data_IF_907219730973
#
_entry.id   IF_907219730973
#
_cell.length_a   1.000
_cell.length_b   1.000
_cell.length_c   1.000
_cell.angle_alpha   90.00
_cell.angle_beta   90.00
_cell.angle_gamma   90.00
#
_symmetry.space_group_name_H-M   'P 1'
#
loop_
_entity.id
_entity.type
_entity.pdbx_description
1 polymer ?
#
# COMPACT_ATOMS: atom_id res chain seq x y z
N UNK A 1 27.63 -18.37 -31.49
CA UNK A 1 26.35 -19.19 -30.81
C UNK A 1 26.05 -18.86 -29.17
N UNK A 2 24.95 -18.64 -28.61
CA UNK A 2 23.76 -18.66 -29.18
C UNK A 2 22.97 -17.87 -28.56
N UNK A 3 22.19 -16.90 -29.49
CA UNK A 3 21.10 -15.88 -29.25
C UNK A 3 20.05 -16.79 -28.67
N UNK A 4 19.89 -16.54 -27.34
CA UNK A 4 18.88 -16.40 -26.48
C UNK A 4 17.70 -15.99 -27.16
N UNK A 5 16.44 -16.75 -28.08
CA UNK A 5 15.30 -16.30 -28.09
C UNK A 5 14.28 -16.26 -27.11
N UNK A 6 14.27 -15.02 -26.30
CA UNK A 6 13.30 -14.39 -25.21
C UNK A 6 11.61 -14.79 -26.49
N UNK A 7 11.46 -16.26 -25.79
CA UNK A 7 9.79 -16.75 -25.41
C UNK A 7 9.05 -15.41 -25.93
N UNK A 8 8.56 -14.43 -26.40
CA UNK A 8 7.64 -13.44 -26.48
C UNK A 8 6.38 -14.73 -26.80
N UNK A 9 5.22 -14.06 -25.51
CA UNK A 9 3.74 -14.81 -25.80
C UNK A 9 3.13 -14.25 -26.83
N UNK A 10 1.53 -15.20 -27.01
CA UNK A 10 1.44 -14.88 -28.31
C UNK A 10 0.88 -13.66 -28.66
N UNK A 11 0.91 -12.24 -27.51
CA UNK A 11 1.04 -11.25 -27.81
C UNK A 11 1.99 -10.07 -27.59
N UNK A 12 3.19 -11.00 -28.21
CA UNK A 12 4.67 -10.35 -28.08
C UNK A 12 5.15 -9.66 -26.71
N UNK A 13 4.65 -9.87 -25.43
CA UNK A 13 5.02 -9.62 -24.52
C UNK A 13 6.02 -10.23 -23.93
N UNK A 14 7.00 -9.92 -22.66
CA UNK A 14 8.19 -10.82 -21.89
C UNK A 14 7.01 -11.69 -20.84
N UNK A 15 6.17 -10.97 -20.29
CA UNK A 15 5.59 -11.97 -18.84
C UNK A 15 4.13 -11.97 -19.21
N UNK A 16 3.62 -12.87 -18.34
CA UNK A 16 2.39 -13.33 -18.90
C UNK A 16 1.87 -13.35 -17.33
N UNK A 17 0.80 -12.58 -16.97
CA UNK A 17 -0.26 -11.80 -15.63
C UNK A 17 -1.07 -13.45 -15.07
N UNK A 18 -1.01 -14.00 -14.35
CA UNK A 18 -2.49 -15.02 -13.80
C UNK A 18 -2.59 -14.46 -12.66
N UNK A 19 -4.08 -13.90 -12.46
CA UNK A 19 -4.89 -13.54 -10.77
C UNK A 19 -4.90 -14.74 -10.68
N UNK A 20 -4.51 -14.86 -9.21
CA UNK A 20 -4.91 -15.88 -8.22
C UNK A 20 -5.74 -15.85 -7.10
N UNK A 21 -7.33 -15.72 -7.93
CA UNK A 21 -8.67 -15.93 -6.84
C UNK A 21 -8.54 -16.20 -5.58
N UNK A 22 -7.60 -17.14 -5.48
CA UNK A 22 -8.18 -18.14 -3.78
C UNK A 22 -7.28 -17.12 -2.93
N UNK A 23 -5.96 -16.72 -3.76
CA UNK A 23 -5.32 -16.14 -2.46
C UNK A 23 -5.88 -14.97 -1.26
N UNK A 24 -5.94 -15.51 -0.16
CA UNK A 24 -6.42 -14.48 0.85
C UNK A 24 -5.17 -14.19 1.64
N UNK A 25 -5.25 -12.83 1.82
CA UNK A 25 -3.99 -12.64 2.90
C UNK A 25 -4.87 -12.39 4.31
N UNK A 26 -4.43 -13.10 5.06
CA UNK A 26 -4.74 -13.81 6.35
C UNK A 26 -4.99 -12.27 7.15
N UNK A 27 -3.80 -11.43 7.33
CA UNK A 27 -3.76 -10.22 8.04
C UNK A 27 -4.69 -9.23 7.87
N UNK A 28 -5.61 -9.43 6.70
CA UNK A 28 -6.78 -8.27 6.37
C UNK A 28 -8.01 -8.97 6.25
N UNK A 29 -8.37 -10.39 6.13
CA UNK A 29 -9.89 -11.06 6.19
C UNK A 29 -10.07 -12.34 7.95
N UNK A 30 -9.34 -11.58 8.53
CA UNK A 30 -9.47 -12.51 9.77
C UNK A 30 -10.21 -11.41 10.71
N UNK A 31 -11.35 -11.79 11.29
CA UNK A 31 -12.41 -11.34 12.10
C UNK A 31 -11.99 -10.04 12.73
N UNK A 32 -11.05 -9.91 13.27
CA UNK A 32 -10.23 -8.70 14.43
C UNK A 32 -9.91 -7.55 13.33
N UNK A 33 -9.38 -8.61 12.65
CA UNK A 33 -8.76 -7.02 10.90
C UNK A 33 -10.02 -6.85 10.62
N UNK A 34 -11.37 -7.42 10.07
CA UNK A 34 -12.26 -6.80 9.97
C UNK A 34 -12.98 -5.74 10.32
N UNK A 35 -12.96 -6.20 11.80
CA UNK A 35 -13.66 -4.92 12.71
C UNK A 35 -13.04 -4.05 12.76
N UNK A 36 -11.88 -3.86 12.66
CA UNK A 36 -10.61 -2.95 12.87
C UNK A 36 -10.86 -2.06 10.95
N UNK A 37 -10.91 -2.87 9.74
CA UNK A 37 -11.09 -1.84 8.95
C UNK A 37 -12.26 -1.61 8.46
N UNK A 38 -13.44 -1.75 8.82
CA UNK A 38 -15.13 -1.09 9.13
C UNK A 38 -14.60 -0.28 10.04
N UNK A 39 -14.33 0.11 11.64
CA UNK A 39 -14.48 0.89 11.76
C UNK A 39 -13.15 2.12 11.50
N UNK A 40 -12.29 1.54 10.64
CA UNK A 40 -11.68 2.70 10.55
C UNK A 40 -11.92 2.89 8.54
N UNK A 41 -13.05 2.74 8.38
CA UNK A 41 -13.85 2.86 6.88
C UNK A 41 -12.96 2.68 6.07
N UNK A 42 -12.05 1.44 5.82
CA UNK A 42 -11.05 1.14 4.93
C UNK A 42 -11.84 -0.43 4.30
N UNK A 43 -12.68 -1.09 4.95
CA UNK A 43 -13.26 -2.11 4.16
C UNK A 43 -13.92 -1.67 3.08
N UNK A 44 -14.04 -2.61 2.11
CA UNK A 44 -14.23 -2.83 0.68
C UNK A 44 -13.48 -1.79 -0.03
N UNK A 45 -13.13 -0.60 0.13
CA UNK A 45 -12.09 0.43 -0.47
C UNK A 45 -10.47 0.09 -0.45
N UNK A 46 -9.89 -0.93 0.64
CA UNK A 46 -8.86 -1.87 0.68
C UNK A 46 -8.54 -2.98 -0.06
N UNK A 47 -7.87 -2.78 -1.16
CA UNK A 47 -7.76 -3.72 -1.68
C UNK A 47 -6.93 -4.86 -1.59
N UNK A 48 -6.34 -6.19 -1.80
CA UNK A 48 -5.48 -6.75 -1.99
C UNK A 48 -5.61 -7.59 -3.10
N UNK A 49 -4.84 -7.39 -4.11
CA UNK A 49 -4.99 -8.80 -5.51
C UNK A 49 -3.60 -9.53 -5.44
N UNK A 50 -3.65 -10.51 -6.13
CA UNK A 50 -2.22 -11.53 -6.51
C UNK A 50 -2.27 -12.01 -7.69
N UNK A 51 -1.50 -11.98 -8.40
CA UNK A 51 -0.62 -12.38 -9.66
C UNK A 51 0.44 -13.15 -9.33
N UNK A 52 0.22 -14.57 -10.24
CA UNK A 52 1.58 -14.84 -10.76
C UNK A 52 2.13 -14.59 -12.19
N UNK A 53 3.88 -15.31 -12.12
CA UNK A 53 4.08 -14.85 -13.31
C UNK A 53 5.24 -15.97 -13.99
N UNK A 54 5.23 -15.67 -15.27
CA UNK A 54 5.75 -17.29 -15.52
C UNK A 54 6.81 -17.10 -16.17
N UNK A 55 8.00 -15.97 -16.54
CA UNK A 55 9.25 -15.72 -16.65
C UNK A 55 9.78 -15.36 -15.32
N UNK A 56 11.25 -15.82 -15.39
CA UNK A 56 12.21 -14.99 -14.46
C UNK A 56 12.25 -13.90 -14.83
N UNK A 57 12.35 -12.80 -13.36
CA UNK A 57 12.28 -11.38 -13.24
C UNK A 57 13.69 -11.42 -12.86
N UNK A 58 14.40 -10.27 -13.27
CA UNK A 58 15.83 -9.57 -12.78
C UNK A 58 15.48 -8.20 -12.41
N UNK A 59 16.57 -7.87 -11.32
CA UNK A 59 16.07 -6.83 -10.89
C UNK A 59 15.82 -5.24 -11.27
N UNK A 60 17.08 -5.57 -12.50
CA UNK A 60 16.80 -4.33 -13.12
C UNK A 60 16.03 -4.09 -14.15
N UNK A 61 14.93 -5.61 -14.52
CA UNK A 61 13.61 -5.09 -15.21
C UNK A 61 12.24 -4.82 -14.63
N UNK A 62 12.35 -4.58 -13.29
CA UNK A 62 11.02 -3.91 -12.82
C UNK A 62 10.15 -2.89 -13.05
N UNK A 63 11.30 -1.91 -13.41
CA UNK A 63 10.37 -1.01 -14.31
C UNK A 63 9.16 -1.26 -15.34
N UNK A 64 9.94 -1.80 -16.20
CA UNK A 64 9.52 -2.36 -17.60
C UNK A 64 8.44 -3.84 -17.10
N UNK A 65 8.74 -4.58 -16.28
CA UNK A 65 7.64 -5.48 -15.87
C UNK A 65 6.51 -5.12 -14.99
N UNK A 66 6.92 -3.32 -14.51
CA UNK A 66 5.38 -3.21 -14.04
C UNK A 66 4.87 -2.64 -14.78
N UNK A 67 5.34 -1.79 -15.96
CA UNK A 67 4.61 -1.12 -17.12
C UNK A 67 3.68 -2.51 -17.72
N UNK A 68 4.25 -3.49 -17.95
CA UNK A 68 4.15 -4.48 -18.30
C UNK A 68 2.51 -4.86 -17.81
N UNK A 69 2.28 -4.87 -16.02
CA UNK A 69 1.64 -5.76 -15.74
C UNK A 69 0.68 -4.50 -15.96
N UNK A 70 0.73 -3.26 -15.86
CA UNK A 70 0.01 -2.39 -15.94
C UNK A 70 -0.92 -1.79 -17.14
N UNK A 71 -0.39 -2.36 -18.33
CA UNK A 71 -0.72 -2.52 -19.82
C UNK A 71 -1.21 -3.99 -20.00
N UNK A 72 -1.14 -5.13 -19.62
CA UNK A 72 -1.30 -6.25 -20.55
C UNK A 72 -1.76 -6.79 -19.10
N UNK A 73 -2.32 -6.76 -17.97
CA UNK A 73 -2.92 -7.96 -16.86
C UNK A 73 -4.34 -7.09 -17.20
N UNK A 74 -5.18 -7.87 -16.45
CA UNK A 74 -7.05 -7.62 -15.84
C UNK A 74 -6.92 -7.25 -14.71
N UNK A 75 -5.77 -5.84 -14.50
CA UNK A 75 -5.57 -5.18 -12.99
C UNK A 75 -6.61 -4.17 -13.22
N UNK A 76 -6.80 -3.17 -13.72
CA UNK A 76 -8.02 -2.32 -14.09
C UNK A 76 -8.86 -3.06 -13.82
N UNK A 77 -9.48 -4.13 -14.97
CA UNK A 77 -11.08 -4.60 -14.50
C UNK A 77 -11.09 -5.26 -13.35
N UNK A 78 -10.26 -5.47 -12.41
CA UNK A 78 -10.06 -5.41 -10.88
C UNK A 78 -10.79 -4.61 -10.13
N UNK A 79 -9.87 -3.00 -10.41
CA UNK A 79 -9.90 -2.12 -9.43
C UNK A 79 -11.21 -1.34 -10.20
N UNK A 80 -11.63 -1.06 -10.70
CA UNK A 80 -12.50 -0.16 -12.12
C UNK A 80 -13.58 -0.20 -11.00
N UNK A 81 -14.24 -0.67 -10.33
CA UNK A 81 -15.56 -0.72 -9.16
C UNK A 81 -14.69 0.42 -8.38
N UNK A 82 -14.06 0.64 -7.76
CA UNK A 82 -13.37 1.48 -6.73
C UNK A 82 -12.97 3.01 -7.64
N UNK A 83 -13.20 2.99 -8.73
CA UNK A 83 -12.23 4.14 -9.46
C UNK A 83 -13.68 5.18 -10.05
N UNK A 84 -13.74 6.44 -9.71
CA UNK A 84 -14.70 7.20 -9.56
C UNK A 84 -13.84 8.14 -10.73
N UNK A 85 -15.00 9.02 -11.98
CA UNK A 85 -16.07 8.21 -12.68
C UNK A 85 -15.31 6.54 -12.92
N UNK A 86 -16.82 6.32 -13.64
CA UNK A 86 -16.43 4.57 -14.65
C UNK A 86 -15.57 4.70 -15.40
N UNK A 87 -14.12 4.68 -15.73
CA UNK A 87 -13.47 4.92 -16.76
C UNK A 87 -13.48 4.23 -17.75
N UNK A 88 -13.91 4.42 -19.61
CA UNK A 88 -12.93 4.01 -20.73
C UNK A 88 -11.81 4.23 -20.62
N UNK A 89 -10.99 2.90 -20.58
CA UNK A 89 -9.60 3.45 -20.63
C UNK A 89 -9.12 3.67 -22.36
N UNK A 90 -10.03 4.89 -22.59
CA UNK A 90 -10.05 5.75 -23.99
C UNK A 90 -8.76 6.10 -23.87
N UNK A 91 -7.57 5.89 -24.86
CA UNK A 91 -6.75 5.89 -25.43
C UNK A 91 -5.37 6.26 -24.00
N UNK A 92 -5.27 4.73 -24.20
CA UNK A 92 -3.72 4.18 -23.74
C UNK A 92 -2.69 4.85 -24.23
N UNK A 93 -2.53 5.80 -24.93
CA UNK A 93 -1.46 6.96 -25.80
C UNK A 93 -1.07 7.33 -24.89
N UNK A 94 -1.22 7.90 -24.08
CA UNK A 94 -0.78 9.27 -23.24
C UNK A 94 -0.69 9.00 -21.75
N UNK A 95 -0.65 7.74 -21.26
CA UNK A 95 -0.52 7.40 -20.04
C UNK A 95 1.43 7.49 -19.50
N UNK A 96 1.57 7.99 -18.91
CA UNK A 96 2.73 8.68 -18.08
C UNK A 96 2.73 7.89 -17.10
N UNK A 97 3.21 6.47 -16.77
CA UNK A 97 3.51 5.65 -15.43
C UNK A 97 4.39 6.06 -14.37
N UNK A 98 4.52 6.80 -13.56
CA UNK A 98 5.54 6.94 -12.77
C UNK A 98 5.68 5.49 -11.63
N UNK A 99 6.45 5.33 -11.19
CA UNK A 99 7.19 3.90 -10.46
C UNK A 99 7.60 4.69 -9.75
N UNK A 100 8.02 4.68 -8.10
CA UNK A 100 8.68 4.23 -7.29
C UNK A 100 8.74 3.76 -6.16
N UNK A 101 10.11 2.98 -6.00
CA UNK A 101 10.76 2.06 -5.44
C UNK A 101 10.67 2.78 -3.65
N UNK A 102 10.15 1.57 -3.18
CA UNK A 102 9.78 2.36 -1.71
C UNK A 102 10.59 1.35 -0.83
N UNK A 103 11.21 2.10 0.51
CA UNK A 103 12.28 1.38 0.74
C UNK A 103 11.53 0.56 1.89
N UNK A 104 12.82 -0.96 2.15
CA UNK A 104 12.00 -1.82 3.61
C UNK A 104 13.48 -1.90 4.17
N UNK A 105 13.16 -1.02 4.37
CA UNK A 105 15.20 -1.32 5.42
C UNK A 105 14.92 -1.43 6.87
N UNK A 106 13.65 -0.84 7.21
CA UNK A 106 13.26 -0.71 8.78
C UNK A 106 12.25 -2.64 8.89
N UNK A 107 12.64 -2.87 9.94
CA UNK A 107 12.20 -4.73 10.07
C UNK A 107 11.60 -5.06 11.34
N UNK A 108 11.79 -3.96 12.29
CA UNK A 108 11.38 -4.01 13.94
C UNK A 108 10.20 -3.04 14.19
N UNK A 109 9.46 -3.24 14.50
CA UNK A 109 7.89 -2.41 15.38
C UNK A 109 8.33 -1.53 16.02
N UNK A 110 9.60 -1.45 16.62
CA UNK A 110 9.84 -0.71 17.85
C UNK A 110 10.82 0.27 17.50
N UNK A 111 10.49 0.87 16.24
CA UNK A 111 10.80 1.56 15.07
C UNK A 111 9.28 2.45 15.69
N UNK A 112 8.29 2.25 16.08
CA UNK A 112 7.27 3.24 16.65
C UNK A 112 7.63 3.28 17.59
N UNK A 113 8.18 3.15 19.30
CA UNK A 113 8.30 2.79 20.47
C UNK A 113 8.24 4.75 20.43
N UNK A 114 8.95 5.02 19.29
CA UNK A 114 9.55 6.79 19.54
C UNK A 114 7.95 7.32 19.64
N UNK A 115 6.91 6.89 19.61
CA UNK A 115 5.40 7.30 19.61
C UNK A 115 5.22 7.57 21.17
N UNK A 116 5.30 6.78 22.10
CA UNK A 116 5.50 6.26 23.23
C UNK A 116 6.05 7.42 23.73
N UNK A 117 5.16 8.98 24.15
CA UNK A 117 5.43 9.77 25.05
C UNK A 117 4.39 10.83 25.45
N UNK A 118 4.06 11.58 26.51
CA UNK A 118 3.28 11.48 27.79
C UNK A 118 2.16 12.20 26.84
N UNK A 119 2.41 13.08 25.86
CA UNK A 119 1.53 13.75 25.20
C UNK A 119 0.89 13.53 23.60
N UNK A 120 1.94 12.39 22.96
CA UNK A 120 1.26 11.60 22.01
C UNK A 120 0.46 10.60 22.05
N UNK A 121 1.01 9.60 22.41
CA UNK A 121 0.80 8.13 23.52
C UNK A 121 1.19 7.83 24.77
N UNK A 122 0.29 7.37 25.86
CA UNK A 122 0.36 7.52 26.79
C UNK A 122 1.59 5.70 27.12
N UNK A 123 2.22 5.75 28.11
CA UNK A 123 2.79 4.00 28.54
C UNK A 123 1.65 3.22 28.43
N UNK A 124 0.31 3.22 28.92
CA UNK A 124 -0.84 2.19 28.56
C UNK A 124 -0.75 2.28 26.96
N UNK A 125 -0.87 2.70 26.08
CA UNK A 125 -1.41 2.69 24.86
C UNK A 125 -2.60 3.92 24.26
N UNK A 126 -2.59 4.49 25.38
CA UNK A 126 -3.40 5.79 25.08
C UNK A 126 -3.16 6.67 24.22
N UNK A 127 -3.86 7.01 23.04
CA UNK A 127 -3.57 8.25 22.44
C UNK A 127 -4.30 9.44 22.88
N UNK A 128 -3.02 10.27 23.04
CA UNK A 128 -3.81 11.72 23.25
C UNK A 128 -4.52 12.84 22.14
N UNK A 129 -6.20 13.40 23.02
CA UNK A 129 -6.98 14.30 22.04
C UNK A 129 -6.50 14.87 22.42
N UNK A 130 -6.48 16.05 20.88
CA UNK A 130 -6.17 17.13 20.69
C UNK A 130 -7.66 18.24 20.60
N UNK A 131 -7.79 19.64 19.60
CA UNK A 131 -8.55 20.52 19.40
C UNK A 131 -8.13 19.41 17.98
N UNK A 132 -9.55 19.85 17.18
CA UNK A 132 -9.42 19.48 15.99
C UNK A 132 -8.71 20.29 14.74
N UNK A 133 -8.12 19.67 14.14
CA UNK A 133 -7.48 20.54 13.24
C UNK A 133 -8.17 20.05 11.83
N UNK A 134 -8.35 21.04 10.37
CA UNK A 134 -8.69 19.71 9.38
C UNK A 134 -7.56 19.82 8.25
N UNK A 135 -7.08 18.91 7.52
CA UNK A 135 -6.45 18.85 6.53
C UNK A 135 -7.22 18.07 5.41
N UNK A 136 -7.70 19.06 4.58
CA UNK A 136 -8.41 18.58 3.30
C UNK A 136 -9.42 17.50 3.59
N UNK A 137 -9.70 16.71 3.19
CA UNK A 137 -11.26 15.46 4.17
C UNK A 137 -11.05 14.66 5.19
N UNK A 138 -10.07 15.51 6.10
CA UNK A 138 -9.68 14.51 7.35
C UNK A 138 -9.59 15.51 8.21
N UNK A 139 -10.32 15.42 9.51
CA UNK A 139 -10.27 15.87 10.68
C UNK A 139 -10.06 14.92 11.88
N UNK A 140 -8.40 15.90 12.01
CA UNK A 140 -7.27 15.46 13.11
C UNK A 140 -8.12 16.00 14.22
N UNK A 141 -8.56 15.15 15.23
CA UNK A 141 -8.67 15.01 16.83
C UNK A 141 -7.75 14.50 17.85
N UNK A 142 -6.85 13.55 17.42
CA UNK A 142 -5.52 13.19 18.07
C UNK A 142 -4.06 13.55 17.50
N UNK A 143 -3.24 13.86 18.68
CA UNK A 143 -1.88 14.25 18.12
C UNK A 143 -0.72 12.77 17.99
N UNK A 144 -1.56 11.76 17.72
CA UNK A 144 -0.85 10.79 16.86
C UNK A 144 -1.08 11.09 15.68
N UNK A 145 -2.35 11.22 15.19
CA UNK A 145 -2.64 11.97 13.42
C UNK A 145 -2.12 12.81 13.46
N UNK A 146 -2.12 13.97 14.19
CA UNK A 146 -1.56 15.24 14.09
C UNK A 146 0.12 14.77 13.21
N UNK A 147 0.52 14.18 14.57
CA UNK A 147 2.56 13.89 14.51
C UNK A 147 2.54 12.72 13.30
N UNK A 148 1.46 12.33 12.78
CA UNK A 148 1.70 11.45 10.70
C UNK A 148 1.62 12.85 10.43
N UNK A 149 0.49 13.20 10.30
CA UNK A 149 0.42 14.48 8.93
C UNK A 149 0.39 15.63 8.84
N UNK A 150 0.35 16.15 10.03
CA UNK A 150 0.74 17.89 10.03
C UNK A 150 2.92 18.19 10.12
N UNK A 151 2.74 18.59 9.03
CA UNK A 151 4.63 18.90 9.02
C UNK A 151 4.65 20.39 10.04
N UNK A 152 3.80 21.22 10.55
CA UNK A 152 4.09 22.02 11.63
C UNK A 152 3.86 21.46 12.79
N UNK A 153 3.38 20.51 12.63
CA UNK A 153 3.46 19.13 14.20
C UNK A 153 4.87 19.71 15.18
N UNK A 154 4.45 19.80 16.20
CA UNK A 154 5.75 19.90 17.40
C UNK A 154 6.43 18.48 17.31
N UNK A 155 5.72 17.49 16.74
CA UNK A 155 6.25 15.70 17.01
C UNK A 155 6.18 15.06 15.38
N UNK A 156 5.92 16.08 14.49
CA UNK A 156 6.20 15.80 12.95
C UNK A 156 7.76 15.54 13.19
N UNK A 157 8.57 15.53 13.29
CA UNK A 157 10.27 15.42 13.39
C UNK A 157 10.77 13.94 13.83
N UNK A 158 9.92 13.25 14.79
CA UNK A 158 10.46 12.21 15.17
C UNK A 158 10.89 11.06 14.52
N UNK A 159 9.89 10.91 13.16
CA UNK A 159 10.70 10.36 12.02
C UNK A 159 11.00 11.58 11.12
N UNK A 160 12.13 11.13 10.75
CA UNK A 160 12.72 11.66 9.22
C UNK A 160 12.29 11.38 8.09
N UNK A 161 12.35 12.22 6.88
CA UNK A 161 11.71 12.17 6.07
C UNK A 161 12.11 10.70 5.07
N UNK A 162 13.36 10.30 5.53
CA UNK A 162 14.09 8.98 4.67
C UNK A 162 12.87 8.15 5.28
N UNK A 163 12.63 7.66 7.06
CA UNK A 163 12.29 6.77 7.45
C UNK A 163 10.39 7.26 7.34
N UNK A 164 9.89 8.45 7.37
CA UNK A 164 8.23 8.42 6.86
C UNK A 164 8.51 7.69 5.13
N UNK A 165 9.02 8.06 4.50
CA UNK A 165 8.97 6.77 2.89
C UNK A 165 9.16 5.51 3.18
N UNK A 166 9.10 5.06 4.69
CA UNK A 166 9.40 3.60 4.86
C UNK A 166 8.55 2.81 4.64
N UNK A 167 8.02 1.62 3.69
CA UNK A 167 6.80 0.73 3.65
C UNK A 167 5.84 0.80 5.03
N UNK A 168 6.82 0.16 6.12
CA UNK A 168 6.22 0.05 7.30
C UNK A 168 5.38 1.34 7.61
N UNK A 169 5.84 2.65 7.73
CA UNK A 169 5.45 4.00 7.90
C UNK A 169 4.38 4.00 7.77
N UNK A 170 4.73 3.90 6.10
CA UNK A 170 3.32 4.63 5.13
C UNK A 170 2.11 3.69 5.42
N UNK A 171 2.15 2.30 5.67
CA UNK A 171 1.04 1.31 6.26
C UNK A 171 0.31 1.58 7.71
N UNK A 172 1.05 2.05 8.65
CA UNK A 172 0.76 2.81 9.88
C UNK A 172 0.57 3.70 9.48
N UNK A 173 0.72 4.83 9.17
CA UNK A 173 -0.29 5.62 8.73
C UNK A 173 -1.49 5.95 7.82
N UNK A 174 -1.17 5.08 7.01
CA UNK A 174 -2.74 4.71 5.97
C UNK A 174 -3.81 3.86 7.13
N UNK A 175 -3.34 2.91 7.98
CA UNK A 175 -4.28 2.70 8.82
C UNK A 175 -4.52 3.66 10.37
N UNK A 176 -4.02 4.53 10.83
CA UNK A 176 -4.11 6.09 11.61
C UNK A 176 -5.04 6.65 11.21
N UNK A 177 -4.81 7.40 9.62
CA UNK A 177 -5.94 7.71 8.86
C UNK A 177 -7.17 7.11 8.83
N UNK A 178 -7.16 5.85 8.17
CA UNK A 178 -8.71 5.30 7.65
C UNK A 178 -9.42 5.57 6.45
N UNK A 179 -10.21 5.65 6.31
CA UNK A 179 -11.16 6.27 5.01
C UNK A 179 -11.98 7.16 5.46
N UNK A 180 -12.98 7.54 4.66
CA UNK A 180 -13.64 8.91 4.65
C UNK A 180 -14.80 9.11 5.89
N UNK A 181 -14.85 7.71 6.47
CA UNK A 181 -15.79 7.56 7.75
C UNK A 181 -15.25 7.20 8.82
N UNK A 182 -13.69 7.44 9.01
CA UNK A 182 -13.06 6.43 9.92
C UNK A 182 -13.40 7.13 11.33
N UNK A 183 -13.37 6.30 12.07
CA UNK A 183 -13.32 6.38 13.64
C UNK A 183 -12.10 6.03 14.38
N UNK A 184 -11.23 6.97 15.10
CA UNK A 184 -10.01 6.55 14.96
C UNK A 184 -10.31 5.54 16.29
N UNK A 185 -9.23 4.71 16.45
CA UNK A 185 -8.67 4.64 17.85
C UNK A 185 -8.47 5.41 18.84
N UNK A 186 -8.79 4.96 20.37
CA UNK A 186 -8.21 5.17 21.51
C UNK A 186 -7.22 4.61 21.93
N UNK A 187 -6.33 3.93 21.17
CA UNK A 187 -5.14 2.92 21.64
C UNK A 187 -4.46 2.84 20.48
N UNK A 188 -3.39 2.72 20.60
CA UNK A 188 -2.15 2.34 19.52
C UNK A 188 -1.87 0.54 18.96
N UNK A 189 -2.32 0.04 20.06
CA UNK A 189 -2.24 -1.32 20.27
C UNK A 189 -2.50 -2.17 18.58
N UNK A 190 -4.14 -1.60 18.52
CA UNK A 190 -4.76 -2.03 17.37
C UNK A 190 -4.25 -1.64 16.09
N UNK A 191 -3.58 -0.56 16.37
CA UNK A 191 -2.99 0.19 14.31
C UNK A 191 -1.89 -0.72 14.30
N UNK A 192 -0.91 -0.80 15.44
CA UNK A 192 0.75 -1.27 15.38
C UNK A 192 0.17 -2.99 15.34
N UNK A 193 -0.51 -3.91 15.76
CA UNK A 193 -1.20 -5.23 15.66
C UNK A 193 -1.64 -5.35 13.73
N UNK A 194 -2.21 -5.00 13.39
CA UNK A 194 -2.65 -4.71 12.32
C UNK A 194 -1.19 -4.09 11.18
N UNK A 195 -0.60 -3.46 11.59
CA UNK A 195 0.70 -2.82 10.78
C UNK A 195 1.58 -3.61 10.73
N UNK A 196 1.87 -4.58 12.13
CA UNK A 196 2.35 -5.88 12.36
C UNK A 196 2.21 -6.78 10.73
N UNK A 197 1.18 -7.19 10.87
CA UNK A 197 0.54 -8.71 10.60
C UNK A 197 0.73 -8.58 8.97
N UNK A 198 0.03 -7.06 8.70
CA UNK A 198 0.08 -7.08 7.28
C UNK A 198 1.48 -6.47 6.83
N UNK A 199 2.44 -6.57 7.32
CA UNK A 199 3.61 -6.05 6.89
C UNK A 199 4.45 -7.48 6.38
N UNK A 200 4.08 -8.65 7.09
CA UNK A 200 4.66 -9.41 7.28
C UNK A 200 3.75 -10.52 6.53
N UNK A 201 2.88 -10.43 5.78
CA UNK A 201 1.67 -11.18 5.37
C UNK A 201 2.29 -10.97 3.81
N UNK A 202 2.28 -9.37 2.91
CA UNK A 202 2.82 -9.15 2.19
C UNK A 202 4.49 -9.00 1.77
N UNK A 203 5.12 -8.82 2.71
CA UNK A 203 6.89 -9.04 2.49
C UNK A 203 7.60 -10.31 2.60
N UNK A 204 7.78 -10.90 2.06
CA UNK A 204 9.14 -12.23 2.45
C UNK A 204 10.28 -11.73 2.80
N UNK A 205 10.32 -12.30 3.82
CA UNK A 205 11.75 -12.45 4.76
C UNK A 205 12.68 -13.66 4.35
N UNK A 206 13.96 -13.66 4.27
CA UNK A 206 14.94 -14.76 4.35
C UNK A 206 15.90 -14.53 5.16
N UNK A 207 16.70 -15.63 6.06
CA UNK A 207 18.11 -15.49 7.13
C UNK A 207 19.28 -15.85 5.88
N UNK A 208 19.70 -14.43 6.24
CA UNK A 208 20.87 -14.54 5.02
C UNK A 208 22.04 -15.63 5.79
N UNK A 209 22.14 -16.61 4.98
CA UNK A 209 22.90 -17.57 5.46
C UNK A 209 24.79 -17.19 5.66
N UNK A 210 24.91 -16.42 5.21
CA UNK A 210 26.25 -15.56 5.00
C UNK A 210 26.73 -15.08 6.91
N UNK A 211 25.37 -14.48 6.79
CA UNK A 211 25.59 -13.25 7.97
C UNK A 211 24.58 -13.22 9.02
N UNK A 212 23.81 -14.32 9.23
CA UNK A 212 22.80 -14.97 9.85
C UNK A 212 21.53 -13.60 10.01
N UNK A 213 21.85 -12.77 9.24
CA UNK A 213 20.73 -11.35 9.48
C UNK A 213 19.22 -11.77 8.50
N UNK A 214 18.20 -10.86 8.96
CA UNK A 214 17.00 -11.25 8.28
C UNK A 214 17.04 -10.13 7.41
N UNK A 215 16.79 -10.45 5.68
CA UNK A 215 16.43 -9.57 4.91
C UNK A 215 15.47 -10.03 4.24
N UNK A 216 14.66 -8.77 4.19
CA UNK A 216 13.14 -8.68 2.73
C UNK A 216 13.97 -8.68 1.48
N UNK A 217 13.54 -9.90 0.81
CA UNK A 217 13.69 -10.07 -0.76
C UNK A 217 12.47 -9.40 -1.12
N UNK A 218 11.43 -9.11 -0.81
CA UNK A 218 10.16 -8.33 -1.49
C UNK A 218 10.51 -6.71 -1.75
N UNK A 219 10.11 -6.71 -3.08
CA UNK A 219 10.49 -5.51 -3.96
C UNK A 219 9.23 -4.29 -3.59
N UNK A 220 9.15 -3.50 -3.12
CA UNK A 220 7.96 -2.41 -3.29
C UNK A 220 7.73 -1.23 -3.95
N UNK A 221 7.36 -0.71 -4.80
CA UNK A 221 7.19 0.34 -5.49
C UNK A 221 5.09 0.82 -5.47
N UNK A 222 5.20 1.89 -5.22
CA UNK A 222 4.37 3.11 -5.81
C UNK A 222 3.80 3.34 -6.86
N UNK A 223 2.91 2.98 -7.75
CA UNK A 223 2.58 3.32 -8.89
C UNK A 223 1.70 4.48 -9.35
N UNK A 224 1.81 5.32 -9.43
CA UNK A 224 0.62 6.74 -9.97
C UNK A 224 0.67 6.61 -11.76
N UNK A 225 -0.30 7.12 -11.93
CA UNK A 225 -0.28 7.28 -13.47
C UNK A 225 -1.04 8.93 -13.95
N UNK A 226 -0.14 9.48 -14.58
CA UNK A 226 -0.69 10.52 -15.08
C UNK A 226 -1.04 10.50 -16.71
N UNK A 227 -1.98 11.74 -16.92
CA UNK A 227 -2.71 11.68 -18.45
C UNK A 227 -2.69 13.08 -18.65
N UNK A 228 -2.34 13.43 -19.66
CA UNK A 228 -2.16 14.93 -19.60
C UNK A 228 -1.36 15.64 -18.35
N UNK A 229 -0.56 15.31 -17.99
CA UNK A 229 0.01 15.69 -17.13
C UNK A 229 -0.72 15.75 -15.35
N UNK A 230 -1.92 15.68 -15.09
CA UNK A 230 -3.21 15.37 -13.99
C UNK A 230 -3.09 13.83 -13.61
N UNK A 231 -2.98 13.96 -12.31
CA UNK A 231 -2.94 12.33 -12.15
C UNK A 231 -4.56 11.58 -12.69
N UNK A 232 -4.45 10.47 -12.77
CA UNK A 232 -5.48 9.58 -13.48
C UNK A 232 -5.75 8.51 -12.75
N UNK A 233 -4.60 7.90 -11.97
CA UNK A 233 -4.62 6.73 -11.18
C UNK A 233 -3.71 7.23 -9.62
N UNK A 234 -4.24 6.73 -8.76
CA UNK A 234 -5.05 5.87 -8.31
C UNK A 234 -6.41 6.40 -8.03
N UNK A 235 -6.37 7.70 -8.35
CA UNK A 235 -7.79 8.69 -8.35
C UNK A 235 -7.73 9.86 -8.98
N UNK A 236 -8.47 10.42 -9.83
CA UNK A 236 -8.13 11.80 -9.86
C UNK A 236 -8.81 12.66 -9.03
N UNK A 237 -9.31 12.25 -8.07
CA UNK A 237 -9.39 12.90 -7.32
C UNK A 237 -8.48 13.28 -6.36
N UNK A 238 -7.01 13.69 -5.95
CA UNK A 238 -5.88 13.59 -5.35
C UNK A 238 -6.22 13.76 -3.55
N UNK A 239 -5.56 12.65 -2.92
CA UNK A 239 -6.09 12.28 -1.56
C UNK A 239 -4.65 11.62 -1.30
N UNK A 240 -4.69 12.00 -0.01
CA UNK A 240 -3.28 11.83 0.26
C UNK A 240 -3.29 9.65 0.90
N UNK A 241 -4.61 9.85 0.67
CA UNK A 241 -5.25 8.62 0.87
C UNK A 241 -4.96 7.24 -0.26
N UNK A 242 -4.97 8.02 -1.24
CA UNK A 242 -4.78 7.28 -2.74
C UNK A 242 -3.70 6.63 -2.48
N UNK A 243 -3.43 5.47 -2.51
CA UNK A 243 -2.13 4.57 -3.30
C UNK A 243 -2.24 3.15 -3.80
N UNK A 244 -1.20 2.81 -4.77
CA UNK A 244 -1.07 1.69 -5.09
C UNK A 244 0.19 1.24 -4.89
N UNK A 245 0.26 0.04 -4.14
CA UNK A 245 1.80 -0.57 -4.34
C UNK A 245 1.58 -2.01 -5.01
N UNK A 246 3.10 -1.88 -5.47
CA UNK A 246 3.47 -3.15 -6.40
C UNK A 246 4.11 -3.70 -5.67
N UNK A 247 3.87 -5.25 -5.09
CA UNK A 247 5.02 -6.26 -4.30
C UNK A 247 5.19 -7.22 -5.04
N UNK A 248 6.70 -7.17 -5.00
CA UNK A 248 7.29 -7.88 -6.00
C UNK A 248 7.99 -9.21 -5.68
N UNK A 249 7.66 -10.78 -5.22
CA UNK A 249 8.72 -11.89 -5.09
C UNK A 249 9.24 -12.08 -6.15
N UNK A 250 10.27 -11.90 -7.00
CA UNK A 250 11.16 -12.65 -7.26
C UNK A 250 11.42 -14.56 -7.66
N UNK A 251 11.46 -14.68 -6.35
CA UNK A 251 11.55 -15.83 -6.15
C UNK A 251 10.23 -16.76 -5.70
N UNK A 252 9.36 -16.51 -5.58
CA UNK A 252 7.64 -17.22 -5.66
C UNK A 252 7.19 -16.77 -7.01
N UNK A 253 7.96 -16.15 -7.52
CA UNK A 253 7.47 -15.26 -9.29
C UNK A 253 5.50 -14.93 -8.76
N UNK A 254 5.86 -14.20 -7.47
CA UNK A 254 4.34 -13.33 -7.24
C UNK A 254 4.27 -11.98 -7.02
N UNK A 255 3.60 -11.52 -7.82
CA UNK A 255 3.48 -9.94 -7.78
C UNK A 255 1.94 -9.74 -6.81
N UNK A 256 1.77 -8.86 -5.77
CA UNK A 256 1.03 -8.48 -5.12
C UNK A 256 0.60 -6.96 -5.33
N UNK A 257 -0.64 -6.77 -5.50
CA UNK A 257 -1.07 -5.08 -5.58
C UNK A 257 -2.09 -4.80 -3.88
N UNK A 258 -1.61 -3.73 -3.38
CA UNK A 258 -2.12 -3.48 -2.25
C UNK A 258 -3.13 -2.30 -2.83
N UNK A 259 -4.27 -1.72 -3.14
CA UNK A 259 -4.64 -0.61 -3.21
C UNK A 259 -5.66 -0.26 -2.38
N UNK A 260 -6.02 1.12 -2.49
CA UNK A 260 -6.90 1.98 -1.61
C UNK A 260 -6.65 3.49 -2.78
N UNK A 261 -8.29 3.73 -2.53
CA UNK A 261 -8.89 5.20 -2.99
C UNK A 261 -9.54 5.13 -2.29
N UNK A 262 -9.74 6.64 -1.32
CA UNK A 262 -10.17 7.45 -0.42
C UNK A 262 -11.75 7.48 -1.16
N UNK A 263 -12.63 7.58 -0.49
CA UNK A 263 -14.16 7.81 -0.39
C UNK A 263 -15.19 6.90 0.61
N UNK A 264 -16.48 6.94 0.16
CA UNK A 264 -17.11 6.57 1.37
C UNK A 264 -17.44 4.65 1.53
N UNK A 265 -17.76 4.11 2.73
CA UNK A 265 -17.33 2.75 2.65
C UNK A 265 -18.63 2.20 1.66
N UNK A 266 -17.57 1.25 0.40
CA UNK A 266 -18.60 0.62 -0.56
C UNK A 266 -19.82 0.17 -0.37
N UNK A 267 -21.01 0.23 -0.16
CA UNK A 267 -22.48 -0.38 -0.05
C UNK A 267 -21.95 -1.71 -0.79
N UNK A 268 -22.15 -2.98 0.07
CA UNK A 268 -22.12 -4.22 -0.51
C UNK A 268 -23.81 -3.68 -0.94
N UNK A 269 -24.40 -3.39 -2.56
CA UNK A 269 -25.35 -3.88 -2.84
C UNK A 269 -25.56 -5.46 -2.36
N UNK A 270 -26.69 -5.82 -1.42
CA UNK A 270 -27.05 -7.50 -1.28
C UNK A 270 -27.52 -7.58 -2.50
N UNK A 271 -26.71 -7.86 -3.36
CA UNK A 271 -27.48 -9.03 -4.54
C UNK A 271 -27.44 -10.96 -3.94
#
# INVERSE_FOLDING_TARGET
RTILSEVMNRSGNKFSFHFVKDKKFKSLSNSDALESLLKWSLHGRLLTLCYVFDQKLESYEFHNFILDFIRHSDFFNRVKFLLNPPYSLADERDLDVQIKEIPTSIKTMGFFDRLVHPDIVRENGRINLCMDEYLDDITIGDQLRKALLIDSSDYYSLFSERERREFIFRLFKHFCIGGEWCQPDENIDPLLKLTRNVYKDLLRVIKDTKNQNIVIVSKVFEVMILQNDKQWFPSVLKNQLDYCYIIIDQAQRQLTVLFHVFGPPFKVSED
#
